data_IF_267137941896
#
_entry.id   IF_267137941896
#
_cell.length_a   1.000
_cell.length_b   1.000
_cell.length_c   1.000
_cell.angle_alpha   90.00
_cell.angle_beta   90.00
_cell.angle_gamma   90.00
#
_symmetry.space_group_name_H-M   'P 1'
#
loop_
_entity.id
_entity.type
_entity.pdbx_description
1 polymer ?
#
# COMPACT_ATOMS: atom_id res chain seq x y z
N UNK A 1 -14.15 11.86 29.24
CA UNK A 1 -15.31 12.45 27.96
C UNK A 1 -14.27 12.02 27.00
N UNK A 2 -14.57 11.17 25.92
CA UNK A 2 -13.73 10.49 24.67
C UNK A 2 -13.80 11.14 23.71
N UNK A 3 -12.62 11.84 23.04
CA UNK A 3 -12.42 12.87 22.39
C UNK A 3 -13.32 12.76 20.70
N UNK A 4 -13.98 13.64 20.22
CA UNK A 4 -14.80 13.34 19.17
C UNK A 4 -14.59 12.49 18.11
N UNK A 5 -14.45 11.31 17.78
CA UNK A 5 -13.95 11.31 16.37
C UNK A 5 -14.49 11.43 15.15
N UNK A 6 -14.01 12.36 14.68
CA UNK A 6 -14.22 12.89 13.03
C UNK A 6 -13.41 12.03 11.73
N UNK A 7 -15.01 11.69 11.16
CA UNK A 7 -13.46 10.50 9.97
C UNK A 7 -14.28 11.39 8.64
N UNK A 8 -13.29 11.63 7.97
CA UNK A 8 -13.62 12.59 6.26
C UNK A 8 -13.45 11.61 5.32
N UNK A 9 -14.18 11.45 4.45
CA UNK A 9 -13.97 10.49 3.25
C UNK A 9 -14.84 10.95 1.51
N UNK A 10 -14.54 10.83 0.66
CA UNK A 10 -15.13 11.19 -0.28
C UNK A 10 -16.37 10.10 -0.94
N UNK A 11 -17.04 10.72 -1.38
CA UNK A 11 -18.54 9.81 -1.57
C UNK A 11 -18.77 10.75 -2.94
N UNK A 12 -19.33 9.97 -3.96
CA UNK A 12 -20.33 10.67 -5.15
C UNK A 12 -21.71 10.27 -4.62
N UNK A 13 -22.67 11.44 -4.78
CA UNK A 13 -23.78 11.36 -5.35
C UNK A 13 -24.34 10.31 -6.24
N UNK A 14 -26.31 10.13 -5.97
CA UNK A 14 -26.57 9.73 -7.36
C UNK A 14 -26.69 10.12 -8.51
N UNK A 15 -26.06 11.20 -8.65
CA UNK A 15 -25.64 12.14 -10.39
C UNK A 15 -23.99 11.75 -10.60
N UNK A 16 -23.24 11.09 -9.44
CA UNK A 16 -21.74 11.12 -9.70
C UNK A 16 -21.12 12.41 -9.53
N UNK A 17 -21.60 13.44 -8.86
CA UNK A 17 -20.76 14.50 -8.09
C UNK A 17 -20.02 14.61 -7.10
N UNK A 18 -18.95 14.56 -6.42
CA UNK A 18 -18.43 13.95 -5.64
C UNK A 18 -18.42 14.75 -4.46
N UNK A 19 -18.29 14.34 -2.95
CA UNK A 19 -18.54 15.31 -2.25
C UNK A 19 -17.50 14.67 -1.10
N UNK A 20 -17.18 15.71 -0.25
CA UNK A 20 -16.46 15.79 1.18
C UNK A 20 -17.66 15.45 2.23
N UNK A 21 -17.35 14.23 3.08
CA UNK A 21 -18.46 13.83 3.54
C UNK A 21 -17.86 13.40 5.04
N UNK A 22 -18.21 14.35 5.94
CA UNK A 22 -17.36 14.55 7.01
C UNK A 22 -18.91 13.41 8.16
N UNK A 23 -18.21 12.80 9.04
CA UNK A 23 -19.33 11.62 10.02
C UNK A 23 -18.26 12.41 11.28
N UNK A 24 -19.44 12.89 12.24
CA UNK A 24 -19.57 13.58 13.14
C UNK A 24 -19.80 12.79 14.16
N UNK A 25 -19.29 12.22 15.32
CA UNK A 25 -20.08 12.04 16.65
C UNK A 25 -20.66 12.61 17.34
N UNK A 26 -21.63 12.89 17.69
CA UNK A 26 -21.98 13.61 18.97
C UNK A 26 -22.50 13.19 20.03
N UNK A 27 -22.24 12.77 21.36
CA UNK A 27 -22.81 11.73 21.97
C UNK A 27 -23.20 10.20 21.67
N UNK A 28 -24.76 10.30 21.50
CA UNK A 28 -25.05 8.58 20.92
C UNK A 28 -25.22 8.83 19.30
N UNK A 29 -25.38 10.25 18.70
CA UNK A 29 -25.62 10.44 17.88
C UNK A 29 -24.69 10.63 16.76
N UNK A 30 -25.04 10.21 15.43
CA UNK A 30 -24.06 10.28 14.37
C UNK A 30 -24.56 11.03 13.09
N UNK A 31 -23.56 12.23 13.42
CA UNK A 31 -23.91 13.47 12.33
C UNK A 31 -23.29 13.05 10.74
N UNK A 32 -23.57 13.27 9.99
CA UNK A 32 -23.46 13.31 8.58
C UNK A 32 -23.41 14.35 8.15
N UNK A 33 -22.06 15.54 7.50
CA UNK A 33 -21.98 16.47 6.66
C UNK A 33 -21.90 16.41 5.30
N UNK A 34 -22.19 16.44 4.29
CA UNK A 34 -22.50 16.43 3.08
C UNK A 34 -21.62 17.65 2.36
N UNK A 35 -20.10 18.00 2.24
CA UNK A 35 -20.01 19.08 1.26
C UNK A 35 -19.45 19.28 -0.16
N UNK A 36 -19.98 19.98 -0.62
CA UNK A 36 -20.05 19.65 -2.05
C UNK A 36 -18.17 20.08 -1.99
N UNK A 37 -17.59 19.66 -3.07
CA UNK A 37 -16.44 20.05 -3.84
C UNK A 37 -16.47 21.25 -4.80
N UNK A 38 -15.41 21.91 -4.42
CA UNK A 38 -15.20 23.04 -5.42
C UNK A 38 -14.57 22.42 -6.82
N UNK A 39 -14.22 23.64 -7.35
CA UNK A 39 -13.47 22.81 -8.77
C UNK A 39 -12.01 22.44 -8.84
N UNK A 40 -11.23 23.12 -7.53
CA UNK A 40 -10.41 22.92 -7.57
C UNK A 40 -9.91 21.45 -6.84
N UNK A 41 -10.61 21.76 -5.96
CA UNK A 41 -10.71 20.39 -4.52
C UNK A 41 -10.85 18.73 -5.86
N UNK A 42 -12.19 19.09 -7.13
CA UNK A 42 -12.75 18.24 -7.91
C UNK A 42 -11.29 17.82 -8.35
N UNK A 43 -11.28 18.53 -9.11
CA UNK A 43 -9.77 18.44 -10.46
C UNK A 43 -8.16 17.62 -9.28
N UNK A 44 -8.23 18.33 -8.46
CA UNK A 44 -7.35 17.43 -7.46
C UNK A 44 -7.96 16.27 -6.90
N UNK A 45 -9.07 15.79 -6.82
CA UNK A 45 -9.81 14.29 -6.37
C UNK A 45 -9.18 13.59 -7.91
N UNK A 46 -9.92 14.01 -8.77
CA UNK A 46 -9.47 13.68 -10.20
C UNK A 46 -8.67 13.20 -10.69
N UNK A 47 -7.01 13.83 -10.54
CA UNK A 47 -5.58 13.38 -10.74
C UNK A 47 -5.38 12.73 -9.83
N UNK A 48 -5.92 12.57 -8.41
CA UNK A 48 -4.91 11.56 -7.55
C UNK A 48 -5.73 10.12 -8.13
N UNK A 49 -6.97 10.15 -7.95
CA UNK A 49 -7.79 9.11 -8.71
C UNK A 49 -7.02 8.40 -9.69
N UNK A 50 -6.92 8.84 -10.86
CA UNK A 50 -5.93 8.82 -11.88
C UNK A 50 -4.63 8.35 -11.64
N UNK A 51 -3.86 9.13 -10.88
CA UNK A 51 -2.36 8.17 -10.31
C UNK A 51 -2.39 7.38 -9.67
N UNK A 52 -3.58 7.23 -8.85
CA UNK A 52 -4.07 5.91 -8.03
C UNK A 52 -3.86 4.55 -9.04
N UNK A 53 -4.62 4.69 -10.48
CA UNK A 53 -5.11 3.24 -11.11
C UNK A 53 -4.11 3.26 -12.04
N UNK A 54 -3.12 4.72 -12.45
CA UNK A 54 -1.73 4.72 -13.37
C UNK A 54 -0.47 3.71 -11.87
N UNK A 55 -0.52 3.67 -11.23
CA UNK A 55 0.61 2.85 -9.77
C UNK A 55 -0.10 1.55 -9.95
N UNK A 56 -1.27 0.87 -9.47
CA UNK A 56 -1.84 -0.22 -9.99
C UNK A 56 -1.73 -0.82 -11.04
N UNK A 57 -1.99 -0.31 -12.66
CA UNK A 57 -1.59 -1.22 -13.70
C UNK A 57 -0.03 -1.48 -13.61
N UNK A 58 0.65 0.10 -13.47
CA UNK A 58 2.32 -0.67 -12.78
C UNK A 58 2.32 -1.85 -11.44
N UNK A 59 1.93 -2.05 -10.56
CA UNK A 59 1.82 -3.24 -10.12
C UNK A 59 1.83 -4.63 -10.37
N UNK A 60 2.69 -5.16 -9.95
CA UNK A 60 2.93 -6.79 -10.03
C UNK A 60 2.52 -7.90 -9.05
N UNK A 61 2.43 -9.19 -8.88
CA UNK A 61 2.45 -9.38 -8.16
C UNK A 61 3.84 -10.41 -8.02
N UNK A 62 4.48 -10.59 -7.08
CA UNK A 62 5.75 -11.58 -7.41
C UNK A 62 5.72 -12.74 -6.48
N UNK A 63 5.98 -13.99 -6.47
CA UNK A 63 5.63 -15.13 -5.73
C UNK A 63 6.95 -15.10 -4.23
N UNK A 64 6.71 -15.31 -3.13
CA UNK A 64 7.43 -15.12 -2.31
C UNK A 64 8.69 -16.25 -2.56
N UNK A 65 10.34 -16.01 -2.22
CA UNK A 65 10.98 -17.03 -2.74
C UNK A 65 10.87 -18.66 -1.85
N UNK A 66 10.14 -18.26 -0.67
CA UNK A 66 9.84 -19.32 0.47
C UNK A 66 9.01 -20.65 -0.35
N UNK A 67 9.05 -21.83 -1.35
CA UNK A 67 8.99 -22.42 -1.99
C UNK A 67 7.71 -23.42 -1.22
N UNK A 68 7.69 -23.50 0.28
CA UNK A 68 6.86 -23.75 0.69
C UNK A 68 5.14 -22.74 1.35
N UNK A 69 5.91 -21.29 0.68
CA UNK A 69 5.19 -20.34 1.05
C UNK A 69 3.96 -20.18 -0.48
N UNK A 70 2.95 -19.33 -0.06
CA UNK A 70 2.20 -19.93 -1.52
C UNK A 70 1.76 -17.84 -1.70
N UNK A 71 2.36 -17.20 -0.54
CA UNK A 71 1.88 -15.75 -1.03
C UNK A 71 2.55 -15.07 -2.38
N UNK A 72 2.04 -13.90 -2.84
CA UNK A 72 2.35 -12.81 -3.55
C UNK A 72 2.73 -11.51 -3.58
N UNK A 73 3.79 -11.04 -3.28
CA UNK A 73 3.72 -9.63 -3.10
C UNK A 73 3.94 -8.28 -4.34
N UNK A 74 3.03 -7.49 -3.40
CA UNK A 74 2.82 -6.37 -4.63
C UNK A 74 3.69 -5.54 -4.90
N UNK A 75 4.71 -5.43 -6.16
CA UNK A 75 5.76 -4.49 -6.27
C UNK A 75 5.57 -3.54 -7.55
N UNK A 76 5.62 -2.45 -7.65
CA UNK A 76 5.77 -1.87 -8.69
C UNK A 76 6.78 -2.50 -10.29
N UNK A 77 6.66 -2.48 -11.38
CA UNK A 77 7.29 -3.33 -12.09
C UNK A 77 8.85 -2.40 -12.00
N UNK A 78 8.89 -1.10 -11.86
CA UNK A 78 10.17 -0.21 -11.43
C UNK A 78 10.86 -0.83 -10.44
N UNK A 79 10.09 -1.18 -9.27
CA UNK A 79 11.09 -2.22 -8.24
C UNK A 79 11.75 -3.42 -8.81
N UNK A 80 10.69 -4.38 -9.33
CA UNK A 80 10.94 -5.23 -10.31
C UNK A 80 12.37 -4.92 -10.53
N UNK A 81 12.42 -4.16 -11.39
CA UNK A 81 13.18 -4.25 -12.26
C UNK A 81 14.94 -3.69 -11.80
N UNK A 82 14.59 -2.66 -10.81
CA UNK A 82 15.48 -2.75 -10.05
C UNK A 82 16.15 -3.71 -8.86
N UNK A 83 15.25 -4.66 -8.13
CA UNK A 83 15.20 -5.78 -7.80
C UNK A 83 16.80 -6.69 -8.53
N UNK A 84 15.91 -7.12 -9.97
CA UNK A 84 16.35 -8.39 -10.69
C UNK A 84 17.31 -7.76 -11.74
N UNK A 85 17.33 -6.35 -12.30
CA UNK A 85 18.48 -5.71 -13.43
C UNK A 85 19.48 -5.39 -12.95
N UNK A 86 18.85 -4.32 -12.09
CA UNK A 86 19.78 -3.04 -11.96
C UNK A 86 20.70 -3.39 -10.24
N UNK A 87 20.26 -3.90 -9.48
CA UNK A 87 21.34 -4.73 -8.17
C UNK A 87 22.43 -5.75 -8.43
N UNK A 88 21.97 -6.42 -9.75
CA UNK A 88 23.03 -7.38 -10.37
C UNK A 88 24.07 -6.75 -11.02
N UNK A 89 23.89 -6.08 -11.86
CA UNK A 89 24.81 -4.73 -12.96
C UNK A 89 25.24 -4.19 -11.84
N UNK A 90 24.81 -3.63 -10.95
CA UNK A 90 25.51 -2.34 -10.19
C UNK A 90 26.41 -3.15 -8.76
N UNK A 91 25.76 -4.58 -8.28
CA UNK A 91 26.62 -5.18 -7.00
C UNK A 91 27.09 -6.37 -6.84
N UNK A 92 26.95 -6.62 -8.49
CA UNK A 92 26.82 -8.36 -8.23
C UNK A 92 25.74 -9.05 -7.48
N UNK A 93 24.90 -8.50 -7.29
CA UNK A 93 23.99 -9.17 -6.14
C UNK A 93 22.82 -9.57 -6.73
N UNK A 94 22.06 -10.54 -6.47
CA UNK A 94 20.40 -10.87 -6.58
C UNK A 94 19.85 -10.93 -5.15
N UNK A 95 18.97 -10.51 -5.37
CA UNK A 95 17.93 -9.81 -3.93
C UNK A 95 16.83 -10.92 -4.53
N UNK A 96 16.36 -12.00 -3.50
CA UNK A 96 15.03 -12.56 -3.17
C UNK A 96 13.94 -11.87 -2.44
N UNK A 97 12.90 -12.08 -2.89
CA UNK A 97 11.59 -11.15 -2.44
C UNK A 97 10.88 -12.05 -1.27
N UNK A 98 10.86 -11.67 -0.41
CA UNK A 98 9.69 -12.98 0.91
C UNK A 98 8.85 -12.23 1.07
N UNK A 99 7.79 -12.13 1.66
CA UNK A 99 6.67 -11.83 1.82
C UNK A 99 6.62 -11.61 3.48
N UNK A 100 7.38 -12.05 4.26
CA UNK A 100 7.40 -11.64 5.97
C UNK A 100 9.37 -12.14 6.30
N UNK A 101 9.93 -11.52 7.16
CA UNK A 101 10.97 -12.33 7.97
C UNK A 101 10.57 -13.61 8.26
N UNK A 102 10.08 -13.84 8.92
CA UNK A 102 9.49 -15.20 8.97
C UNK A 102 10.14 -16.31 7.89
N UNK A 103 9.52 -15.76 6.35
CA UNK A 103 9.48 -16.86 5.37
C UNK A 103 11.21 -16.54 4.75
N UNK A 104 11.68 -15.54 5.22
CA UNK A 104 13.30 -15.27 4.97
C UNK A 104 14.20 -15.80 5.77
N UNK A 105 14.00 -15.79 7.39
CA UNK A 105 14.54 -16.49 7.93
C UNK A 105 14.22 -18.35 8.00
N UNK A 106 12.99 -18.86 7.70
CA UNK A 106 12.86 -20.19 7.24
C UNK A 106 13.80 -20.61 5.88
N UNK A 107 14.22 -19.87 5.14
CA UNK A 107 14.96 -20.05 3.92
C UNK A 107 16.21 -20.10 4.25
N UNK A 108 16.33 -19.16 4.76
CA UNK A 108 17.95 -18.99 5.90
C UNK A 108 18.80 -19.93 6.38
N UNK A 109 17.60 -20.69 6.94
CA UNK A 109 17.96 -21.27 8.23
C UNK A 109 18.41 -23.04 7.54
N UNK A 110 17.73 -23.27 6.14
CA UNK A 110 18.13 -24.47 5.06
C UNK A 110 19.22 -24.52 4.53
N UNK A 111 20.01 -23.18 4.35
CA UNK A 111 21.08 -22.74 4.00
C UNK A 111 22.44 -22.65 4.73
N UNK A 112 22.10 -22.80 6.00
CA UNK A 112 22.64 -22.33 6.88
C UNK A 112 23.08 -21.36 7.53
N UNK A 113 22.35 -20.32 7.18
CA UNK A 113 22.50 -18.23 7.89
C UNK A 113 21.36 -18.84 8.90
N UNK A 114 21.45 -18.75 9.86
CA UNK A 114 21.28 -18.33 10.90
C UNK A 114 20.67 -16.79 10.99
N UNK A 115 19.76 -16.37 11.86
CA UNK A 115 19.37 -15.09 11.76
C UNK A 115 20.39 -14.63 12.33
N UNK A 116 21.34 -13.88 11.73
CA UNK A 116 22.59 -12.54 12.99
C UNK A 116 21.42 -12.04 13.62
N UNK A 117 21.64 -12.42 15.08
CA UNK A 117 21.35 -11.39 15.86
C UNK A 117 22.27 -9.95 16.14
N UNK A 118 21.24 -9.37 15.43
CA UNK A 118 21.52 -7.60 15.66
C UNK A 118 21.13 -7.50 17.01
N UNK A 119 21.61 -7.45 18.15
CA UNK A 119 22.19 -7.39 19.56
C UNK A 119 22.55 -5.82 19.21
N UNK A 120 21.46 -4.69 19.55
CA UNK A 120 22.13 -3.08 19.68
C UNK A 120 22.41 -2.31 18.77
#
# INVERSE_FOLDING_TARGET
MGAPQERAYFRYNRVGKPYLVRRIRVGNQRKEQWIPLDEIDRETLATALKIKDEVKEQTVQVPCTNPKCKKTIPMTKKQLEEFFISSKKRYDMIIFPFCSTACRAEMLAQHGGGPTDHQG
#
